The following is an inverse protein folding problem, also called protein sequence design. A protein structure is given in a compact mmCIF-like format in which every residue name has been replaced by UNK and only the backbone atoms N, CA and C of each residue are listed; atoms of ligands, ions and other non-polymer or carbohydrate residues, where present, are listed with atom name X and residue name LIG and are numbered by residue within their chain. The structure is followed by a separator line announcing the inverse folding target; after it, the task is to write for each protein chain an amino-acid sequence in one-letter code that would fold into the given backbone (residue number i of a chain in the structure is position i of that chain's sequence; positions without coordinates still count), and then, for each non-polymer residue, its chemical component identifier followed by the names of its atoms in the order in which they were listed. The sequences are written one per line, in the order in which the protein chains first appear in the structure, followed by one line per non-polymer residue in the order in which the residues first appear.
data_IF_492961503963
#
_entry.id   IF_492961503963
#
_cell.length_a   1.000
_cell.length_b   1.000
_cell.length_c   1.000
_cell.angle_alpha   90.00
_cell.angle_beta   90.00
_cell.angle_gamma   90.00
#
_symmetry.space_group_name_H-M   'P 1'
#
loop_
_entity.id
_entity.type
_entity.pdbx_description
1 polymer ?
#
# COMPACT_ATOMS: atom_id res chain seq x y z
N UNK A 1 -3.98 -44.75 -42.59
CA UNK A 1 -5.74 -44.43 -42.31
C UNK A 1 -5.84 -43.22 -42.68
N UNK A 2 -6.56 -42.65 -43.42
CA UNK A 2 -7.17 -41.23 -44.32
C UNK A 2 -7.93 -40.49 -43.45
N UNK A 3 -7.87 -39.35 -42.45
CA UNK A 3 -9.02 -39.42 -41.97
C UNK A 3 -10.06 -38.19 -42.93
N UNK A 4 -10.90 -37.98 -43.05
CA UNK A 4 -11.55 -37.71 -44.44
C UNK A 4 -12.73 -36.63 -43.78
N UNK A 5 -11.87 -34.99 -43.55
CA UNK A 5 -11.80 -33.69 -43.24
C UNK A 5 -13.09 -33.30 -43.08
N UNK A 6 -13.51 -33.84 -44.43
CA UNK A 6 -15.59 -33.36 -44.03
C UNK A 6 -16.44 -33.90 -42.64
N UNK A 7 -15.74 -35.47 -42.84
CA UNK A 7 -16.73 -36.13 -41.30
C UNK A 7 -15.86 -35.51 -40.29
N UNK A 8 -14.74 -35.34 -40.02
CA UNK A 8 -14.19 -34.72 -39.11
C UNK A 8 -14.94 -33.34 -38.80
N UNK A 9 -15.00 -32.69 -39.70
CA UNK A 9 -15.56 -31.61 -39.38
C UNK A 9 -17.04 -31.70 -39.03
N UNK A 10 -17.85 -32.31 -39.50
CA UNK A 10 -18.85 -32.45 -39.03
C UNK A 10 -19.56 -32.74 -37.64
N UNK A 11 -18.46 -33.79 -37.78
CA UNK A 11 -18.13 -34.99 -36.16
C UNK A 11 -18.21 -33.99 -35.28
N UNK A 12 -17.16 -32.58 -35.39
CA UNK A 12 -16.23 -31.79 -34.89
C UNK A 12 -17.30 -30.92 -34.10
N UNK A 13 -17.94 -29.98 -35.20
CA UNK A 13 -19.09 -29.10 -35.09
C UNK A 13 -20.37 -29.58 -34.39
N UNK A 14 -20.42 -30.60 -34.34
CA UNK A 14 -21.89 -31.54 -33.79
C UNK A 14 -21.89 -31.66 -32.23
N UNK A 15 -19.85 -31.93 -31.76
CA UNK A 15 -19.65 -32.27 -30.47
C UNK A 15 -19.99 -30.95 -29.93
N UNK A 16 -19.23 -30.34 -31.03
CA UNK A 16 -18.66 -28.70 -29.99
C UNK A 16 -19.96 -28.25 -29.57
N UNK A 17 -21.09 -28.16 -30.24
CA UNK A 17 -22.47 -27.62 -30.09
C UNK A 17 -23.45 -28.30 -28.89
N UNK A 18 -22.83 -29.49 -28.73
CA UNK A 18 -23.76 -30.63 -28.15
C UNK A 18 -22.73 -30.58 -26.37
N UNK A 19 -21.35 -30.53 -27.01
CA UNK A 19 -20.83 -30.50 -25.11
C UNK A 19 -20.01 -29.04 -24.16
N UNK A 20 -19.89 -28.26 -25.63
CA UNK A 20 -19.56 -26.57 -25.26
C UNK A 20 -20.27 -25.76 -24.28
N UNK A 21 -20.48 -25.15 -23.22
CA UNK A 21 -21.05 -23.99 -22.64
C UNK A 21 -21.01 -22.81 -23.61
N UNK A 22 -21.74 -22.40 -23.97
CA UNK A 22 -22.05 -21.33 -24.60
C UNK A 22 -21.57 -20.19 -23.98
N UNK A 23 -21.22 -20.20 -22.76
CA UNK A 23 -20.52 -19.31 -22.01
C UNK A 23 -19.53 -19.67 -20.95
N UNK A 24 -18.08 -19.47 -21.38
CA UNK A 24 -16.87 -19.88 -20.50
C UNK A 24 -16.61 -18.42 -19.28
N UNK A 25 -16.72 -18.73 -17.89
CA UNK A 25 -16.31 -17.84 -17.16
C UNK A 25 -14.83 -17.77 -17.04
N UNK A 26 -14.08 -16.15 -16.89
CA UNK A 26 -12.75 -15.94 -16.38
C UNK A 26 -12.86 -15.47 -15.46
N UNK A 27 -11.68 -15.47 -14.40
CA UNK A 27 -10.99 -15.50 -12.85
C UNK A 27 -10.93 -13.42 -12.97
N UNK A 28 -11.81 -12.90 -12.41
CA UNK A 28 -11.80 -11.42 -11.93
C UNK A 28 -10.41 -11.59 -11.54
N UNK A 29 -9.90 -9.77 -12.29
CA UNK A 29 -8.37 -9.55 -12.57
C UNK A 29 -7.92 -8.84 -11.12
N UNK A 30 -6.91 -8.92 -10.45
CA UNK A 30 -6.84 -7.84 -9.24
C UNK A 30 -7.46 -6.47 -9.75
N UNK A 31 -7.22 -5.45 -8.77
CA UNK A 31 -6.96 -4.53 -9.16
C UNK A 31 -5.57 -3.76 -9.47
N UNK A 32 -5.85 -3.14 -10.85
CA UNK A 32 -4.26 -2.91 -11.18
C UNK A 32 -4.75 -1.16 -11.21
N UNK A 33 -3.31 -0.71 -10.39
CA UNK A 33 -2.91 0.60 -9.85
C UNK A 33 -2.56 1.64 -11.59
N UNK A 34 -3.86 2.29 -11.22
CA UNK A 34 -3.23 3.13 -12.88
C UNK A 34 -2.35 4.90 -12.66
N UNK A 35 -2.88 5.35 -11.01
CA UNK A 35 -2.11 6.67 -10.90
C UNK A 35 -2.42 6.61 -8.98
N UNK A 36 -1.31 7.78 -8.84
CA UNK A 36 -0.99 7.77 -7.54
C UNK A 36 -1.34 9.76 -7.45
N UNK A 37 -1.78 10.09 -5.90
CA UNK A 37 -2.22 11.12 -5.90
C UNK A 37 -2.60 12.08 -6.98
N UNK A 38 -3.38 11.69 -7.26
CA UNK A 38 -5.09 11.79 -7.97
C UNK A 38 -5.56 12.75 -7.53
N UNK A 39 -6.30 14.04 -8.23
CA UNK A 39 -7.20 14.67 -7.61
C UNK A 39 -8.84 14.25 -8.09
N UNK A 40 -9.00 13.67 -6.77
CA UNK A 40 -10.23 13.13 -6.22
C UNK A 40 -11.64 14.41 -6.58
N UNK A 41 -12.71 13.19 -7.43
CA UNK A 41 -13.95 14.83 -7.60
C UNK A 41 -14.65 15.02 -5.77
N UNK A 42 -15.27 15.86 -5.77
CA UNK A 42 -15.91 15.94 -4.22
C UNK A 42 -16.57 15.35 -3.83
N UNK A 43 -17.08 14.11 -4.10
CA UNK A 43 -18.39 12.84 -3.74
C UNK A 43 -17.48 11.82 -3.32
N UNK A 44 -16.05 11.82 -3.55
CA UNK A 44 -15.49 10.73 -3.02
C UNK A 44 -15.13 11.37 -1.21
N UNK A 45 -14.78 12.48 -1.34
CA UNK A 45 -14.30 13.16 0.31
C UNK A 45 -13.57 13.07 0.71
N UNK A 46 -12.14 13.40 0.24
CA UNK A 46 -10.26 13.64 0.39
C UNK A 46 -9.86 14.30 -1.02
N UNK A 47 -8.88 14.95 -1.04
CA UNK A 47 -8.45 15.98 -2.26
C UNK A 47 -8.09 14.91 -3.10
N UNK A 48 -6.80 13.63 -2.65
CA UNK A 48 -6.24 13.32 -3.57
C UNK A 48 -6.34 11.61 -2.99
N UNK A 49 -5.97 10.64 -4.14
CA UNK A 49 -6.43 9.43 -4.01
C UNK A 49 -5.65 8.46 -5.07
N UNK A 50 -5.46 7.13 -4.83
CA UNK A 50 -4.78 6.40 -5.21
C UNK A 50 -5.87 6.07 -6.17
N UNK A 51 -5.86 5.83 -7.98
CA UNK A 51 -6.49 5.66 -8.86
C UNK A 51 -6.32 3.99 -9.56
N UNK A 52 -6.81 2.77 -9.34
CA UNK A 52 -7.30 1.50 -9.78
C UNK A 52 -8.15 1.09 -10.95
N UNK A 53 -7.88 -0.14 -11.59
CA UNK A 53 -8.59 -0.27 -12.83
C UNK A 53 -8.89 -1.89 -12.43
N UNK A 54 -10.27 -2.74 -12.22
CA UNK A 54 -10.16 -4.14 -12.40
C UNK A 54 -11.32 -4.45 -12.73
N UNK A 55 -11.48 -5.52 -13.68
CA UNK A 55 -12.25 -6.68 -14.42
C UNK A 55 -12.71 -7.24 -13.72
N UNK A 56 -14.07 -7.61 -13.60
CA UNK A 56 -15.16 -8.27 -12.89
C UNK A 56 -15.70 -9.15 -13.87
N UNK A 57 -16.69 -10.12 -13.61
CA UNK A 57 -17.61 -11.07 -13.78
C UNK A 57 -17.50 -11.36 -15.66
N UNK A 58 -16.39 -11.84 -15.95
CA UNK A 58 -15.48 -12.02 -17.44
C UNK A 58 -16.31 -12.90 -17.78
N UNK A 59 -16.55 -13.09 -19.05
CA UNK A 59 -17.54 -14.36 -19.56
C UNK A 59 -16.69 -13.75 -21.35
N UNK A 60 -17.01 -15.27 -22.04
CA UNK A 60 -16.58 -15.64 -22.90
C UNK A 60 -17.81 -15.92 -23.92
N UNK A 61 -18.63 -15.38 -24.46
CA UNK A 61 -20.05 -15.57 -25.21
C UNK A 61 -19.90 -16.58 -26.79
N UNK A 62 -20.57 -17.41 -26.84
CA UNK A 62 -20.81 -17.70 -28.44
C UNK A 62 -20.03 -18.72 -28.50
N UNK A 63 -19.64 -19.63 -27.46
CA UNK A 63 -18.41 -20.44 -27.80
C UNK A 63 -19.05 -21.48 -28.34
N UNK A 64 -19.92 -21.86 -28.14
CA UNK A 64 -21.31 -23.43 -28.67
C UNK A 64 -21.22 -22.76 -29.70
N UNK A 65 -21.69 -22.06 -30.83
CA UNK A 65 -21.61 -21.91 -31.93
C UNK A 65 -20.31 -21.49 -32.84
N UNK A 66 -19.21 -21.66 -32.21
CA UNK A 66 -17.96 -21.48 -32.78
C UNK A 66 -17.97 -22.35 -34.41
N UNK A 67 -18.28 -21.54 -35.69
CA UNK A 67 -18.47 -22.43 -36.91
C UNK A 67 -16.58 -22.21 -37.41
N UNK A 68 -15.97 -22.96 -37.86
CA UNK A 68 -14.92 -23.27 -38.70
C UNK A 68 -14.94 -22.83 -39.75
N UNK A 69 -14.48 -21.51 -40.11
CA UNK A 69 -14.52 -21.13 -41.59
C UNK A 69 -13.72 -21.77 -42.93
N UNK A 70 -12.41 -21.83 -42.42
CA UNK A 70 -11.22 -22.89 -42.97
C UNK A 70 -10.94 -24.12 -41.81
N UNK A 71 -10.76 -24.94 -42.63
CA UNK A 71 -9.93 -25.92 -41.88
C UNK A 71 -9.19 -26.47 -43.15
N UNK A 72 -7.29 -27.04 -42.82
CA UNK A 72 -6.74 -27.74 -42.91
C UNK A 72 -6.07 -28.72 -42.37
N UNK A 73 -5.83 -30.52 -42.94
CA UNK A 73 -5.42 -31.15 -42.33
C UNK A 73 -4.51 -31.62 -42.89
N UNK A 74 -3.18 -31.62 -41.69
CA UNK A 74 -1.97 -32.09 -42.65
C UNK A 74 -1.81 -33.35 -41.70
N UNK A 75 -1.26 -34.06 -42.59
CA UNK A 75 -0.68 -35.62 -42.19
C UNK A 75 0.34 -35.56 -42.01
N UNK A 76 1.67 -35.78 -41.11
CA UNK A 76 2.53 -35.76 -41.01
C UNK A 76 3.62 -36.86 -40.21
N UNK A 77 3.17 -38.17 -40.84
CA UNK A 77 4.03 -39.69 -40.44
C UNK A 77 2.69 -39.98 -39.65
N UNK A 78 3.23 -40.04 -38.51
CA UNK A 78 2.60 -40.32 -37.09
C UNK A 78 1.71 -39.26 -36.20
N UNK A 79 2.24 -37.97 -37.08
CA UNK A 79 1.34 -36.70 -36.75
C UNK A 79 0.40 -35.89 -37.57
N UNK A 80 -0.52 -35.61 -36.90
CA UNK A 80 -2.06 -34.91 -37.34
C UNK A 80 -1.53 -33.53 -36.97
N UNK A 81 -1.80 -32.46 -37.66
CA UNK A 81 -1.88 -31.31 -37.67
C UNK A 81 -2.79 -30.34 -38.23
N UNK A 82 -3.78 -29.67 -37.39
CA UNK A 82 -5.54 -29.34 -37.79
C UNK A 82 -5.28 -28.09 -37.29
N UNK A 83 -5.43 -27.03 -38.51
CA UNK A 83 -5.84 -26.08 -38.70
C UNK A 83 -7.22 -24.77 -38.95
N UNK A 84 -7.60 -24.47 -37.52
CA UNK A 84 -8.89 -23.94 -38.08
C UNK A 84 -8.64 -22.53 -37.83
N UNK A 85 -9.35 -21.78 -38.43
CA UNK A 85 -9.98 -20.41 -38.73
C UNK A 85 -11.49 -20.04 -37.94
N UNK A 86 -11.53 -19.84 -37.07
CA UNK A 86 -12.74 -19.71 -36.25
C UNK A 86 -13.95 -18.25 -36.31
N UNK A 87 -15.46 -18.14 -36.87
CA UNK A 87 -15.96 -17.34 -37.08
C UNK A 87 -16.05 -16.39 -35.86
N UNK A 88 -15.86 -16.01 -34.49
CA UNK A 88 -15.39 -15.74 -33.37
C UNK A 88 -16.25 -15.84 -32.37
N UNK A 89 -15.76 -14.99 -31.07
CA UNK A 89 -16.82 -14.75 -30.06
C UNK A 89 -16.80 -13.76 -29.67
N UNK A 90 -17.46 -13.62 -28.49
CA UNK A 90 -17.22 -11.97 -27.30
C UNK A 90 -17.10 -12.36 -26.37
N UNK A 91 -15.90 -11.67 -25.74
CA UNK A 91 -15.78 -11.33 -24.70
C UNK A 91 -16.24 -9.86 -23.88
N UNK A 92 -17.17 -10.34 -22.55
CA UNK A 92 -18.06 -9.50 -22.22
C UNK A 92 -17.31 -9.44 -20.78
N UNK A 93 -17.85 -8.27 -20.12
CA UNK A 93 -17.44 -8.09 -18.85
C UNK A 93 -17.90 -7.44 -17.81
N UNK A 94 -17.92 -7.12 -16.78
CA UNK A 94 -17.91 -5.52 -15.97
C UNK A 94 -16.39 -4.89 -15.51
N UNK A 95 -16.28 -3.88 -15.32
CA UNK A 95 -14.99 -3.08 -14.93
C UNK A 95 -15.42 -1.93 -13.60
N UNK A 96 -14.70 -1.88 -12.97
CA UNK A 96 -14.42 -0.95 -12.00
C UNK A 96 -13.04 0.04 -11.72
N UNK A 97 -13.51 1.45 -11.67
CA UNK A 97 -12.42 1.82 -11.32
C UNK A 97 -12.91 2.47 -10.04
N UNK A 98 -11.63 2.31 -9.34
CA UNK A 98 -11.35 2.39 -7.60
C UNK A 98 -10.61 2.98 -7.43
N UNK A 99 -11.18 3.60 -6.53
CA UNK A 99 -10.25 5.14 -5.70
C UNK A 99 -10.22 4.73 -4.29
N UNK A 100 -9.15 4.69 -3.76
CA UNK A 100 -8.43 5.06 -2.50
C UNK A 100 -8.01 6.22 -1.94
N UNK A 101 -7.99 6.65 -0.96
CA UNK A 101 -7.29 7.70 -0.05
C UNK A 101 -5.39 7.57 -0.33
N UNK A 102 -5.03 8.83 -1.13
CA UNK A 102 -3.71 8.53 -1.60
C UNK A 102 -2.71 9.59 -0.67
N UNK A 103 -3.54 10.45 0.54
CA UNK A 103 -2.44 11.91 0.88
C UNK A 103 -1.34 11.63 -0.08
N UNK A 104 -0.74 12.84 0.18
CA UNK A 104 0.44 13.86 0.00
C UNK A 104 1.51 13.35 0.71
N UNK A 105 2.59 12.57 1.20
CA UNK A 105 3.49 12.77 2.16
C UNK A 105 3.98 13.89 2.30
N UNK A 106 3.45 14.90 3.14
CA UNK A 106 3.56 16.34 3.70
C UNK A 106 5.10 16.38 4.20
N UNK A 107 5.47 14.84 4.84
CA UNK A 107 7.05 14.87 5.62
C UNK A 107 7.79 14.49 5.00
N UNK A 108 9.14 14.43 4.93
CA UNK A 108 10.17 13.77 5.10
C UNK A 108 10.31 12.99 6.09
N UNK A 109 9.94 11.24 6.10
CA UNK A 109 10.41 10.44 6.31
C UNK A 109 11.56 10.20 6.65
N UNK A 110 12.30 10.41 5.81
CA UNK A 110 13.98 9.50 5.98
C UNK A 110 14.95 10.24 6.34
N UNK A 111 14.42 11.29 7.63
CA UNK A 111 15.16 11.57 8.85
C UNK A 111 15.44 13.00 9.04
N UNK A 112 14.38 13.85 8.92
CA UNK A 112 14.07 15.22 9.62
C UNK A 112 12.45 15.52 10.07
N UNK A 113 11.65 14.77 9.56
CA UNK A 113 10.55 15.10 10.13
C UNK A 113 9.69 16.20 10.06
N UNK A 114 10.20 17.02 8.76
CA UNK A 114 9.81 18.75 8.69
C UNK A 114 9.00 18.20 7.41
N UNK A 115 7.72 19.64 7.24
CA UNK A 115 7.09 19.88 5.58
C UNK A 115 7.87 19.50 4.79
N UNK A 116 7.20 18.81 3.78
CA UNK A 116 7.76 19.14 2.21
C UNK A 116 7.04 20.13 1.86
N UNK A 117 7.88 21.36 0.97
CA UNK A 117 7.55 22.58 0.05
C UNK A 117 6.63 21.77 -0.72
N UNK A 118 5.69 23.03 -1.67
CA UNK A 118 4.50 23.08 -2.18
C UNK A 118 5.15 22.18 -3.49
N UNK A 119 6.35 22.60 -3.88
CA UNK A 119 7.05 21.78 -4.97
C UNK A 119 7.35 20.72 -5.00
N UNK A 120 7.96 20.39 -3.45
CA UNK A 120 7.94 18.89 -3.11
C UNK A 120 7.10 17.49 -3.33
N UNK A 121 5.67 18.27 -3.11
CA UNK A 121 4.46 17.80 -3.08
C UNK A 121 3.79 17.50 -4.32
N UNK A 122 4.72 17.54 -5.26
CA UNK A 122 3.93 17.19 -6.74
C UNK A 122 4.67 15.81 -6.74
N UNK A 123 3.95 14.87 -8.08
CA UNK A 123 4.07 13.85 -8.06
C UNK A 123 5.48 14.12 -9.17
N UNK A 124 6.58 13.90 -8.88
CA UNK A 124 8.16 13.64 -9.70
C UNK A 124 8.51 12.28 -10.04
N UNK A 125 8.74 12.11 -11.54
CA UNK A 125 9.79 11.44 -12.06
C UNK A 125 10.57 11.28 -10.87
N UNK A 126 11.25 10.16 -11.42
CA UNK A 126 12.63 9.71 -10.22
C UNK A 126 13.96 10.45 -11.39
N UNK A 127 14.19 11.20 -10.05
CA UNK A 127 15.52 11.87 -10.70
C UNK A 127 15.67 13.19 -10.75
N UNK A 128 14.62 13.65 -10.21
CA UNK A 128 14.65 15.57 -9.91
C UNK A 128 15.03 15.77 -8.62
N UNK A 129 15.83 16.42 -8.54
CA UNK A 129 16.55 17.10 -7.20
C UNK A 129 15.77 18.05 -6.89
N UNK A 130 15.06 18.34 -5.92
CA UNK A 130 13.98 19.83 -5.78
C UNK A 130 15.34 20.81 -5.28
N UNK A 131 14.96 22.49 -5.48
CA UNK A 131 15.12 23.44 -4.33
C UNK A 131 15.21 23.17 -3.14
N UNK A 132 16.72 23.07 -2.74
CA UNK A 132 17.12 23.38 -1.46
C UNK A 132 16.77 24.71 -0.11
N UNK A 133 15.80 24.01 0.62
CA UNK A 133 15.10 25.20 1.75
C UNK A 133 16.64 25.49 2.77
N UNK A 134 17.18 26.59 2.41
CA UNK A 134 17.82 26.79 3.22
C UNK A 134 18.14 26.78 4.79
N UNK A 135 16.75 27.28 5.44
CA UNK A 135 16.51 26.89 6.73
C UNK A 135 16.41 25.41 7.40
N UNK A 136 16.47 24.53 6.15
CA UNK A 136 16.07 23.21 6.19
C UNK A 136 17.61 22.48 6.12
N UNK A 137 18.35 22.99 5.62
CA UNK A 137 19.48 22.27 5.35
C UNK A 137 20.38 22.48 6.59
N UNK A 138 20.20 24.03 7.01
CA UNK A 138 21.13 24.49 8.30
C UNK A 138 20.93 23.60 9.05
N UNK A 139 19.33 23.45 9.73
CA UNK A 139 18.46 22.54 10.83
C UNK A 139 19.43 20.85 10.37
N UNK A 140 19.23 20.39 9.23
CA UNK A 140 19.98 18.86 8.95
C UNK A 140 21.68 19.22 9.28
N UNK A 141 22.28 20.14 8.59
CA UNK A 141 23.59 20.33 9.34
C UNK A 141 24.31 20.26 10.44
N UNK A 142 23.14 20.77 11.78
CA UNK A 142 23.30 21.22 12.85
C UNK A 142 22.64 19.90 13.91
N UNK A 143 21.96 19.11 13.11
CA UNK A 143 21.55 17.90 13.53
C UNK A 143 22.61 16.79 13.69
N UNK A 144 22.98 16.83 12.43
CA UNK A 144 24.27 16.13 11.55
C UNK A 144 25.02 16.04 12.73
N UNK A 145 25.66 17.64 13.33
CA UNK A 145 26.52 17.98 14.17
C UNK A 145 26.78 17.61 15.55
N UNK A 146 25.30 17.76 16.09
CA UNK A 146 24.83 17.01 17.61
C UNK A 146 25.02 15.53 17.44
N UNK A 147 24.52 14.83 16.60
CA UNK A 147 24.82 13.91 16.36
C UNK A 147 26.03 13.37 16.82
N UNK A 148 27.12 13.63 15.64
CA UNK A 148 28.39 13.61 15.83
C UNK A 148 28.79 13.65 17.15
N UNK A 149 28.50 14.70 18.24
CA UNK A 149 28.76 14.58 19.11
C UNK A 149 28.50 13.94 20.19
N UNK A 150 27.10 13.71 20.10
CA UNK A 150 26.61 12.01 20.79
C UNK A 150 27.60 10.79 20.86
N UNK A 151 27.67 10.94 19.46
CA UNK A 151 28.71 9.14 19.02
C UNK A 151 29.80 9.66 19.15
N UNK A 152 30.45 10.31 19.76
CA UNK A 152 31.82 11.03 20.51
C UNK A 152 32.17 10.46 21.95
N UNK A 153 30.30 10.85 22.11
CA UNK A 153 30.57 9.96 24.08
C UNK A 153 30.48 8.43 23.51
N UNK A 154 30.75 7.94 25.10
CA UNK A 154 30.17 5.92 24.93
C UNK A 154 29.26 6.21 25.53
N UNK A 155 28.11 6.88 26.04
CA UNK A 155 26.76 6.46 26.69
C UNK A 155 25.79 7.49 25.39
N UNK A 156 26.89 8.53 24.75
CA UNK A 156 25.65 9.13 23.53
C UNK A 156 25.47 7.86 22.38
N UNK A 157 26.87 7.03 22.19
CA UNK A 157 26.68 6.29 21.44
C UNK A 157 25.58 5.23 21.80
N UNK A 158 25.93 4.65 22.50
CA UNK A 158 24.77 3.34 22.85
C UNK A 158 23.15 3.79 23.26
N UNK A 159 23.40 5.36 23.50
CA UNK A 159 21.77 6.07 23.16
C UNK A 159 21.67 5.47 21.53
N UNK A 160 22.26 6.25 20.59
CA UNK A 160 21.91 6.44 19.62
C UNK A 160 21.68 4.89 18.74
N UNK A 161 22.62 3.83 19.24
CA UNK A 161 22.64 2.84 18.77
C UNK A 161 21.44 2.10 19.22
N UNK A 162 20.65 2.28 20.06
CA UNK A 162 19.30 1.94 20.55
C UNK A 162 18.40 2.23 19.81
N UNK A 163 18.60 3.31 19.18
CA UNK A 163 17.49 4.50 18.70
C UNK A 163 17.48 3.92 16.65
N UNK A 164 18.36 3.47 16.55
CA UNK A 164 18.72 3.12 15.28
C UNK A 164 18.62 2.08 15.14
N UNK A 165 18.22 0.69 15.59
CA UNK A 165 17.88 -0.61 16.32
C UNK A 165 16.34 -0.45 15.44
N UNK A 166 15.71 0.53 15.87
CA UNK A 166 14.01 0.71 15.37
C UNK A 166 13.60 1.85 14.80
N UNK A 167 14.81 2.23 13.55
CA UNK A 167 14.56 3.78 13.13
C UNK A 167 13.53 3.00 11.40
N UNK A 168 13.81 1.59 11.04
CA UNK A 168 12.21 0.75 10.36
C UNK A 168 11.40 1.28 10.47
N UNK A 169 11.11 0.92 12.12
CA UNK A 169 9.63 1.04 12.58
C UNK A 169 9.73 2.84 12.44
N UNK A 170 10.37 3.36 13.04
CA UNK A 170 10.06 4.83 13.30
C UNK A 170 9.52 5.45 11.68
N UNK A 171 10.55 4.99 10.98
CA UNK A 171 10.12 5.32 9.66
C UNK A 171 8.79 5.18 8.96
N UNK A 172 8.51 4.11 9.15
CA UNK A 172 6.62 3.29 8.78
C UNK A 172 6.00 4.22 9.63
N UNK A 173 6.36 4.59 10.85
CA UNK A 173 4.90 5.29 11.56
C UNK A 173 4.71 6.99 11.04
N UNK A 174 5.78 7.44 10.58
CA UNK A 174 6.12 8.46 9.87
C UNK A 174 5.37 8.63 8.59
N UNK A 175 5.31 7.57 7.80
CA UNK A 175 4.84 7.31 6.76
C UNK A 175 3.27 7.03 6.99
N UNK A 176 2.95 6.67 8.20
CA UNK A 176 1.34 6.50 8.53
C UNK A 176 0.94 7.70 8.36
N UNK A 177 -0.19 8.06 7.52
CA UNK A 177 -0.52 9.04 7.00
C UNK A 177 -0.84 10.29 7.77
N UNK A 178 -1.44 9.86 9.38
CA UNK A 178 -1.81 10.97 10.16
C UNK A 178 -1.06 10.90 11.45
N UNK A 179 -0.08 10.50 11.52
CA UNK A 179 1.35 10.60 12.29
C UNK A 179 1.79 11.59 12.31
N UNK A 180 2.11 11.96 10.59
CA UNK A 180 2.77 13.04 10.59
C UNK A 180 2.13 14.28 11.01
N UNK A 181 0.54 14.55 10.52
CA UNK A 181 0.02 15.78 11.38
C UNK A 181 -0.18 15.78 12.52
N UNK A 182 0.21 14.88 13.25
CA UNK A 182 0.38 15.09 14.89
C UNK A 182 1.35 15.58 15.21
N UNK A 183 2.43 15.07 14.71
CA UNK A 183 3.63 15.39 14.54
C UNK A 183 4.23 16.89 14.20
N UNK A 184 3.19 17.22 13.58
CA UNK A 184 3.60 19.19 13.04
C UNK A 184 2.43 19.63 13.89
N UNK A 185 2.05 19.45 14.95
CA UNK A 185 0.54 19.53 15.94
C UNK A 185 0.26 21.40 15.26
N UNK A 186 -0.17 21.62 14.06
CA UNK A 186 -0.21 22.59 13.38
C UNK A 186 1.24 23.88 14.08
N UNK A 187 1.93 23.28 13.52
CA UNK A 187 3.30 23.74 13.35
C UNK A 187 4.25 24.33 14.95
N UNK A 188 3.60 24.00 16.01
CA UNK A 188 4.38 23.75 17.06
C UNK A 188 5.69 22.91 17.02
N UNK A 189 5.62 22.11 16.50
CA UNK A 189 7.32 21.34 16.61
C UNK A 189 8.07 22.17 15.62
N UNK A 190 7.74 22.86 14.35
CA UNK A 190 8.93 23.41 14.03
C UNK A 190 9.27 24.90 14.60
N UNK A 191 8.51 25.94 15.05
CA UNK A 191 8.75 26.78 16.37
C UNK A 191 9.61 26.08 17.55
N UNK A 192 9.37 25.03 17.81
CA UNK A 192 10.64 24.33 18.72
C UNK A 192 11.91 24.16 18.10
N UNK A 193 11.83 23.26 17.06
CA UNK A 193 12.80 22.66 16.31
C UNK A 193 14.02 24.32 15.96
N UNK A 194 13.03 25.20 15.50
CA UNK A 194 13.82 26.52 15.35
C UNK A 194 14.37 27.38 16.72
N UNK A 195 13.77 27.18 17.93
CA UNK A 195 14.47 27.52 19.13
C UNK A 195 15.46 26.95 19.20
N UNK A 196 15.46 25.58 19.53
CA UNK A 196 16.32 24.62 19.74
C UNK A 196 17.29 25.04 18.67
N UNK A 197 17.33 25.12 17.55
CA UNK A 197 18.58 25.50 16.42
C UNK A 197 19.20 26.69 17.13
N UNK A 198 18.13 27.44 17.74
CA UNK A 198 18.90 29.18 17.82
C UNK A 198 19.69 29.21 19.37
N UNK A 199 19.11 28.26 20.26
CA UNK A 199 19.50 27.85 21.68
C UNK A 199 21.01 27.56 21.66
N UNK A 200 20.78 26.68 20.82
CA UNK A 200 22.37 25.60 20.33
C UNK A 200 23.50 26.69 20.10
N UNK A 201 23.21 27.26 18.84
CA UNK A 201 23.93 28.51 18.31
C UNK A 201 24.47 30.15 18.82
N UNK A 202 23.57 30.24 20.08
CA UNK A 202 23.63 31.03 20.89
C UNK A 202 24.33 30.59 22.23
N UNK A 203 24.50 29.45 22.71
CA UNK A 203 24.34 29.27 24.04
C UNK A 203 23.50 28.81 25.03
N UNK A 204 22.24 29.58 25.00
CA UNK A 204 20.86 29.44 25.77
C UNK A 204 20.54 28.36 26.04
N UNK A 205 19.25 28.11 27.25
CA UNK A 205 18.61 27.01 27.42
C UNK A 205 17.69 26.53 26.26
N UNK A 206 17.94 25.03 25.93
CA UNK A 206 17.16 24.69 24.83
C UNK A 206 16.37 24.75 25.20
N UNK A 207 15.59 24.27 26.13
CA UNK A 207 14.57 24.70 26.83
C UNK A 207 14.29 25.33 27.65
N UNK A 208 13.73 26.73 27.39
CA UNK A 208 12.89 27.56 28.00
C UNK A 208 11.92 27.54 28.76
N UNK A 209 12.14 27.77 30.50
CA UNK A 209 11.53 27.50 31.33
C UNK A 209 9.87 28.90 30.89
N UNK A 210 10.49 29.89 30.67
CA UNK A 210 9.41 31.01 30.63
C UNK A 210 8.70 30.69 29.16
N UNK A 211 9.04 30.35 28.20
CA UNK A 211 9.00 30.08 26.67
C UNK A 211 7.46 29.04 26.55
N UNK A 212 6.58 29.97 26.40
CA UNK A 212 5.13 29.35 25.62
C UNK A 212 5.24 28.88 23.77
N UNK A 213 4.82 27.97 23.97
CA UNK A 213 4.62 27.97 22.17
C UNK A 213 2.81 27.71 21.86
N UNK A 214 2.97 27.67 20.38
CA UNK A 214 1.61 27.90 19.51
C UNK A 214 0.32 26.89 20.93
N UNK A 215 -0.62 27.59 21.06
CA UNK A 215 -1.32 26.42 21.72
C UNK A 215 -1.02 26.61 23.05
N UNK A 216 -0.44 27.52 23.91
CA UNK A 216 -0.11 27.51 25.39
C UNK A 216 1.04 25.88 25.53
N UNK A 217 1.29 25.60 24.67
CA UNK A 217 2.71 24.28 25.16
C UNK A 217 3.72 24.57 25.43
N UNK A 218 4.54 23.94 26.42
CA UNK A 218 5.53 24.11 26.61
C UNK A 218 6.50 23.16 26.13
N UNK A 219 7.80 23.08 25.73
CA UNK A 219 8.40 21.86 24.93
C UNK A 219 8.36 20.62 25.63
N UNK A 220 8.37 20.61 27.22
CA UNK A 220 7.97 19.31 27.52
C UNK A 220 6.62 18.68 27.31
N UNK A 221 5.70 19.29 27.66
CA UNK A 221 4.60 18.79 27.45
C UNK A 221 3.97 18.13 26.07
N UNK A 222 4.42 18.96 24.86
CA UNK A 222 4.88 18.82 23.64
C UNK A 222 4.90 17.42 23.00
N UNK A 223 6.59 17.42 23.64
CA UNK A 223 7.29 16.30 23.75
C UNK A 223 7.12 14.99 24.21
N UNK A 224 5.85 15.35 25.32
CA UNK A 224 5.54 13.99 26.02
C UNK A 224 4.39 13.29 25.05
N UNK A 225 3.24 14.39 24.45
CA UNK A 225 2.04 14.15 23.66
C UNK A 225 2.58 13.28 22.50
N UNK A 226 3.92 13.62 21.81
CA UNK A 226 4.43 13.33 20.43
C UNK A 226 4.92 11.88 20.66
N UNK A 227 5.69 11.32 22.00
CA UNK A 227 6.33 10.24 22.52
C UNK A 227 4.82 9.62 22.72
N UNK A 228 4.31 9.58 23.03
CA UNK A 228 2.55 9.07 23.56
C UNK A 228 1.49 8.57 22.56
N UNK A 229 1.99 9.65 21.19
CA UNK A 229 1.65 9.44 20.37
C UNK A 229 2.26 8.35 19.33
N UNK A 230 3.41 8.25 18.97
CA UNK A 230 4.75 7.01 18.63
C UNK A 230 4.18 5.71 19.19
N UNK A 231 4.46 5.68 20.53
CA UNK A 231 4.09 4.49 21.00
C UNK A 231 2.97 4.11 21.01
N UNK A 232 2.12 4.26 20.71
CA UNK A 232 0.75 4.31 20.00
C UNK A 232 0.58 3.73 18.74
N UNK A 233 0.88 4.62 17.99
CA UNK A 233 1.04 4.62 16.35
C UNK A 233 1.78 3.36 16.31
N UNK A 234 3.28 3.05 16.98
CA UNK A 234 3.89 1.76 16.70
C UNK A 234 2.95 0.42 16.98
N UNK A 235 2.61 0.74 18.20
CA UNK A 235 1.55 -0.53 18.56
C UNK A 235 0.13 -1.15 17.19
N UNK A 236 -0.82 0.01 17.65
CA UNK A 236 -1.78 0.17 16.43
C UNK A 236 -0.96 -0.38 15.16
N UNK A 237 0.10 -0.42 14.34
CA UNK A 237 0.51 -0.63 13.25
C UNK A 237 0.83 -2.55 13.41
N UNK A 238 1.42 -2.19 14.52
CA UNK A 238 1.91 -3.89 14.76
C UNK A 238 0.67 -4.98 15.17
N UNK A 239 0.19 -4.81 15.51
CA UNK A 239 -1.19 -5.55 15.80
C UNK A 239 -1.55 -6.29 14.62
N UNK A 240 -1.76 -5.97 13.26
CA UNK A 240 -1.67 -6.44 11.99
C UNK A 240 -0.67 -7.07 11.64
N UNK A 241 0.47 -7.23 11.96
CA UNK A 241 1.65 -7.40 11.65
C UNK A 241 2.37 -8.70 12.04
N UNK A 242 2.80 -9.61 10.80
CA UNK A 242 3.48 -11.02 11.16
C UNK A 242 4.91 -10.63 12.46
N UNK A 243 4.96 -9.83 12.19
CA UNK A 243 6.35 -9.47 13.28
C UNK A 243 6.17 -8.44 13.78
N UNK A 244 4.97 -8.29 14.70
CA UNK A 244 4.52 -7.18 15.53
C UNK A 244 5.48 -7.09 16.75
N UNK A 245 6.32 -7.89 17.25
CA UNK A 245 7.73 -8.25 18.38
C UNK A 245 8.78 -7.08 18.10
N UNK A 246 8.12 -6.67 16.63
CA UNK A 246 9.27 -5.35 16.82
C UNK A 246 8.70 -3.86 16.54
N UNK A 247 7.74 -3.82 16.18
CA UNK A 247 6.53 -2.71 16.96
C UNK A 247 6.17 -2.28 18.10
N UNK A 248 6.20 -3.37 19.35
CA UNK A 248 6.37 -3.27 20.60
C UNK A 248 7.35 -3.25 20.71
N UNK A 249 8.99 -4.07 20.52
CA UNK A 249 10.34 -3.20 21.09
C UNK A 249 10.38 -1.66 20.93
N UNK A 250 10.14 -1.52 19.59
CA UNK A 250 10.14 -0.07 19.24
C UNK A 250 9.48 0.92 20.10
N UNK A 251 8.14 0.60 20.65
CA UNK A 251 7.23 0.86 21.39
C UNK A 251 7.66 1.61 22.73
N UNK A 252 8.35 0.33 23.37
CA UNK A 252 9.02 0.10 24.59
C UNK A 252 10.09 0.91 24.88
N UNK A 253 11.21 1.05 23.34
CA UNK A 253 12.32 1.71 23.04
C UNK A 253 11.83 3.71 23.64
N UNK A 254 11.00 3.78 23.19
CA UNK A 254 10.33 4.85 22.98
C UNK A 254 10.01 5.49 24.34
N UNK A 255 9.48 5.14 25.12
CA UNK A 255 8.76 5.19 26.27
C UNK A 255 10.02 5.02 27.30
N UNK A 256 11.10 4.31 27.07
CA UNK A 256 11.74 4.10 28.30
C UNK A 256 13.07 5.49 27.97
N UNK A 257 13.27 5.92 27.18
CA UNK A 257 13.83 7.48 26.83
C UNK A 257 13.74 8.14 27.86
N UNK A 258 11.59 8.78 27.84
CA UNK A 258 11.93 9.30 28.84
C UNK A 258 12.45 9.27 30.20
N UNK A 259 12.28 8.04 30.57
CA UNK A 259 12.48 7.93 31.91
C UNK A 259 13.99 7.85 32.15
N UNK A 260 14.87 7.71 31.15
CA UNK A 260 16.33 8.30 30.90
C UNK A 260 16.07 9.84 31.40
N UNK A 261 15.57 10.28 30.60
CA UNK A 261 15.49 12.19 30.52
C UNK A 261 15.30 12.10 31.72
N UNK A 262 14.32 12.18 32.87
CA UNK A 262 13.71 12.41 33.87
C UNK A 262 14.47 12.00 34.77
N UNK A 263 15.23 10.85 34.93
CA UNK A 263 15.96 10.29 36.21
C UNK A 263 17.22 11.24 35.57
N UNK A 264 18.04 11.48 34.87
CA UNK A 264 19.51 12.39 34.50
C UNK A 264 19.54 13.63 34.48
N UNK A 265 18.21 14.57 34.47
CA UNK A 265 17.97 16.00 33.82
C UNK A 265 16.27 16.28 34.63
N UNK A 266 15.88 15.45 35.47
CA UNK A 266 14.79 16.08 35.93
C UNK A 266 14.00 16.78 35.59
N UNK A 267 13.86 16.76 33.55
CA UNK A 267 12.76 17.41 33.25
C UNK A 267 11.79 16.48 32.96
N UNK A 268 10.68 16.84 32.89
CA UNK A 268 9.35 15.65 32.74
C UNK A 268 8.27 16.57 32.23
N UNK A 269 7.52 15.27 32.10
CA UNK A 269 6.13 16.42 30.97
C UNK A 269 5.80 17.68 31.94
N UNK A 270 5.81 18.13 33.40
CA UNK A 270 5.29 18.81 34.19
C UNK A 270 6.41 20.08 34.90
N UNK A 271 7.83 19.04 34.76
CA UNK A 271 8.91 19.84 35.12
C UNK A 271 9.69 20.42 34.00
N UNK A 272 10.35 21.34 34.05
CA UNK A 272 11.06 22.21 33.05
C UNK A 272 12.16 22.48 34.47
N UNK A 273 13.76 21.63 33.52
CA UNK A 273 15.01 22.03 34.60
C UNK A 273 15.81 22.87 33.23
N UNK A 274 16.36 24.02 33.39
CA UNK A 274 17.20 24.89 32.10
C UNK A 274 18.26 23.70 32.13
N UNK A 275 18.49 24.03 30.81
CA UNK A 275 20.12 22.79 30.41
C UNK A 275 20.15 24.11 29.01
N UNK A 276 21.35 24.15 29.14
CA UNK A 276 22.55 24.42 28.03
C UNK A 276 22.83 23.09 27.23
N UNK A 277 23.30 23.00 25.91
CA UNK A 277 23.89 22.28 25.12
C UNK A 277 25.07 21.25 26.04
N UNK A 278 26.12 22.11 26.55
CA UNK A 278 27.24 21.48 27.50
C UNK A 278 26.34 20.89 28.53
N UNK A 279 25.40 21.03 29.26
CA UNK A 279 24.91 20.53 30.72
C UNK A 279 23.78 19.41 30.29
N UNK A 280 23.69 18.98 28.85
CA UNK A 280 22.94 18.27 28.34
C UNK A 280 23.90 17.09 28.30
N UNK A 281 25.13 17.36 27.59
CA UNK A 281 26.09 16.52 27.16
C UNK A 281 26.69 15.94 28.39
N UNK A 282 26.82 17.02 29.24
CA UNK A 282 27.37 16.43 30.84
C UNK A 282 26.32 15.47 31.20
N UNK A 283 25.23 15.18 30.77
CA UNK A 283 24.00 14.42 31.79
C UNK A 283 24.14 13.12 31.28
N UNK A 284 23.95 13.56 29.57
CA UNK A 284 24.12 12.13 28.88
C UNK A 284 25.66 11.37 29.21
N UNK A 285 26.87 12.23 29.40
CA UNK A 285 28.28 10.95 30.00
C UNK A 285 28.30 10.94 31.18
N UNK A 286 27.36 11.53 32.30
CA UNK A 286 27.21 10.78 33.30
C UNK A 286 26.29 9.86 33.73
N UNK A 287 25.52 9.59 32.65
CA UNK A 287 24.30 8.42 32.42
C UNK A 287 25.67 7.32 32.36
N UNK A 288 24.66 5.83 33.22
CA UNK A 288 25.35 4.38 33.22
C UNK A 288 25.07 3.63 32.61
N UNK A 289 24.64 4.13 31.24
CA UNK A 289 24.52 2.96 30.24
C UNK A 289 23.37 2.05 30.37
N UNK A 290 22.44 2.03 32.10
CA UNK A 290 21.62 1.05 32.44
C UNK A 290 20.06 1.53 32.02
N UNK A 291 19.32 1.51 30.84
CA UNK A 291 18.07 2.21 30.74
C UNK A 291 16.97 1.28 31.75
N UNK A 292 16.17 2.17 32.76
CA UNK A 292 15.37 1.89 33.81
C UNK A 292 14.08 1.02 32.69
N UNK A 293 14.07 0.08 32.62
CA UNK A 293 13.05 -1.05 32.11
C UNK A 293 11.70 -0.69 32.61
N UNK A 294 10.60 -0.30 32.05
CA UNK A 294 9.10 -0.46 32.10
C UNK A 294 9.20 -1.58 32.01
N UNK A 295 8.47 -2.04 33.31
CA UNK A 295 7.67 -3.37 33.31
C UNK A 295 6.03 -3.09 32.22
N UNK A 296 5.85 -3.73 31.05
CA UNK A 296 4.71 -4.12 30.22
C UNK A 296 3.79 -3.72 30.88
N UNK A 297 3.10 -4.10 32.20
CA UNK A 297 1.66 -3.14 32.71
C UNK A 297 1.93 -2.25 32.92
N UNK A 298 3.00 -1.58 33.40
CA UNK A 298 3.36 -0.13 33.66
C UNK A 298 2.98 1.06 31.98
N UNK A 299 3.76 0.71 30.82
CA UNK A 299 3.39 0.60 29.95
C UNK A 299 2.40 0.78 29.63
N UNK A 300 1.33 -0.44 29.43
CA UNK A 300 -0.02 -0.43 29.32
C UNK A 300 -0.94 0.16 30.28
N UNK A 301 -0.56 0.49 31.22
CA UNK A 301 -1.22 1.77 32.42
C UNK A 301 -0.95 2.72 31.88
N UNK A 302 -0.01 3.36 31.61
CA UNK A 302 0.44 4.55 30.88
C UNK A 302 -0.27 4.54 29.38
N UNK A 303 -0.87 4.61 28.58
CA UNK A 303 -1.59 4.09 27.62
C UNK A 303 -2.97 4.02 27.30
N UNK A 304 -3.50 2.99 28.72
CA UNK A 304 -4.58 2.63 28.37
C UNK A 304 -6.11 3.35 28.95
N UNK A 305 -5.30 4.68 30.26
CA UNK A 305 -6.13 4.97 30.73
C UNK A 305 -7.31 6.21 29.48
N UNK A 306 -7.75 5.54 28.62
CA UNK A 306 -8.72 5.87 27.57
C UNK A 306 -9.79 5.25 27.81
N UNK A 307 -10.33 4.63 28.35
CA UNK A 307 -11.97 4.21 28.60
C UNK A 307 -12.52 4.98 29.34
N UNK A 308 -13.15 6.07 29.79
CA UNK A 308 -14.84 6.44 30.01
C UNK A 308 -15.97 6.03 29.49
N UNK A 309 -16.11 4.90 29.80
CA UNK A 309 -17.21 4.05 28.68
C UNK A 309 -17.50 3.44 30.15
N UNK A 310 -16.66 2.98 31.33
CA UNK A 310 -17.16 2.64 32.31
C UNK A 310 -16.47 3.74 33.72
N UNK A 311 -17.52 4.11 34.81
CA UNK A 311 -17.11 4.97 35.39
C UNK A 311 -16.44 3.72 36.34
N UNK A 312 -14.67 4.46 36.58
CA UNK A 312 -13.88 3.25 37.91
C UNK A 312 -13.11 3.84 38.31
N UNK A 313 -13.57 4.90 39.19
CA UNK A 313 -12.79 5.09 40.40
C UNK A 313 -12.24 4.49 41.22
N UNK A 314 -11.53 3.61 40.91
CA UNK A 314 -10.68 2.79 41.68
C UNK A 314 -9.10 3.71 42.00
N UNK A 315 -9.07 4.55 43.73
CA UNK A 315 -7.78 4.69 44.14
C UNK A 315 -6.45 3.60 44.59
N UNK A 316 -5.43 3.47 43.61
CA UNK A 316 -4.82 3.19 43.74
C UNK A 316 -3.53 3.93 44.51
N UNK A 317 -3.40 3.82 45.36
CA UNK A 317 -2.54 5.11 46.10
C UNK A 317 -0.92 4.79 45.87
N UNK A 318 -0.21 3.80 45.48
CA UNK A 318 0.89 3.82 45.07
C UNK A 318 1.06 4.14 43.31
N UNK A 319 2.10 4.24 42.93
CA UNK A 319 2.38 5.00 41.58
C UNK A 319 2.28 5.97 40.96
N UNK A 320 2.96 7.01 40.55
CA UNK A 320 2.25 8.24 39.75
C UNK A 320 1.29 7.85 38.49
N UNK A 321 0.12 7.96 38.24
CA UNK A 321 -0.51 8.07 37.72
C UNK A 321 -0.64 9.11 36.82
N UNK A 322 -0.38 9.46 35.18
CA UNK A 322 -0.19 9.78 34.63
C UNK A 322 -1.27 10.46 34.17
N UNK A 323 -1.58 12.14 34.64
CA UNK A 323 -2.85 12.50 34.25
C UNK A 323 -2.31 13.24 33.38
N UNK A 324 -3.78 13.05 32.16
CA UNK A 324 -3.69 13.89 31.15
C UNK A 324 -4.65 14.73 31.21
N UNK A 325 -4.22 15.67 30.70
CA UNK A 325 -5.68 17.03 30.58
C UNK A 325 -6.60 16.65 29.34
N UNK A 326 -7.76 17.25 29.59
CA UNK A 326 -8.43 17.44 28.49
C UNK A 326 -7.85 17.43 26.96
N UNK A 327 -7.08 18.51 26.62
CA UNK A 327 -6.77 19.40 25.47
C UNK A 327 -5.67 17.87 25.08
N UNK A 328 -4.85 17.17 26.07
CA UNK A 328 -4.36 15.97 25.59
C UNK A 328 -4.78 14.89 25.24
N UNK A 329 -6.26 14.56 26.18
CA UNK A 329 -6.72 13.37 25.69
C UNK A 329 -7.39 13.84 24.29
N UNK A 330 -8.46 15.19 24.24
CA UNK A 330 -8.95 15.31 22.45
C UNK A 330 -7.79 15.23 21.65
N UNK A 331 -6.24 15.07 21.88
CA UNK A 331 -5.33 14.86 20.62
C UNK A 331 -5.34 13.50 20.36
N UNK A 332 -4.95 13.05 21.50
CA UNK A 332 -5.06 11.28 21.25
C UNK A 332 -6.62 10.61 20.94
N UNK A 333 -7.50 11.11 21.50
CA UNK A 333 -8.65 10.65 20.53
C UNK A 333 -9.28 10.52 19.39
N UNK A 334 -8.33 12.28 18.89
CA UNK A 334 -7.82 12.44 17.32
C UNK A 334 -7.09 11.31 16.17
N UNK A 335 -6.07 11.38 17.39
CA UNK A 335 -4.78 10.40 17.15
C UNK A 335 -5.59 8.92 16.37
N UNK A 336 -6.41 8.53 17.29
CA UNK A 336 -7.43 7.07 17.71
C UNK A 336 -8.13 7.31 16.72
N UNK A 337 -8.96 8.27 16.60
CA UNK A 337 -9.50 8.00 15.36
C UNK A 337 -9.19 8.10 13.85
N UNK A 338 -8.13 8.42 13.64
CA UNK A 338 -7.94 9.10 12.32
C UNK A 338 -6.87 7.51 12.60
N UNK A 339 -5.96 6.67 12.88
CA UNK A 339 -5.76 5.40 12.88
C UNK A 339 -6.59 4.15 12.78
N UNK A 340 -7.89 4.57 13.72
CA UNK A 340 -8.53 3.57 13.05
C UNK A 340 -9.50 4.03 11.61
N UNK A 341 -9.36 4.89 11.54
CA UNK A 341 -9.97 5.38 10.10
C UNK A 341 -9.23 5.06 9.05
N UNK A 342 -8.19 5.07 9.62
CA UNK A 342 -6.90 5.04 8.44
C UNK A 342 -7.18 3.35 8.32
N UNK A 343 -6.76 2.78 9.24
CA UNK A 343 -6.80 0.93 9.70
C UNK A 343 -8.16 0.43 8.70
N UNK A 344 -9.94 0.92 9.09
CA UNK A 344 -10.42 0.82 8.24
C UNK A 344 -10.68 0.78 6.53
N UNK A 345 -9.39 2.37 6.36
CA UNK A 345 -9.51 2.19 5.11
C UNK A 345 -8.17 1.28 4.01
N UNK A 346 -7.20 1.15 5.31
CA UNK A 346 -6.49 -0.07 5.02
C UNK A 346 -6.75 -1.43 4.79
N UNK A 347 -7.99 -1.72 5.60
CA UNK A 347 -8.28 -3.51 6.04
C UNK A 347 -9.09 -3.57 4.63
N UNK A 348 -8.53 -4.65 3.71
CA UNK A 348 -8.70 -4.97 2.60
C UNK A 348 -10.56 -4.63 2.08
N UNK A 349 -10.52 -3.29 2.37
CA UNK A 349 -11.42 -2.50 1.17
C UNK A 349 -11.04 -2.52 -0.33
N UNK A 350 -11.41 -3.33 -1.13
CA UNK A 350 -12.01 -3.11 -2.37
C UNK A 350 -12.30 -1.77 -2.44
N UNK A 351 -11.41 -1.07 -2.98
CA UNK A 351 -11.49 0.23 -3.78
C UNK A 351 -12.97 0.76 -3.68
N UNK A 352 -13.39 2.17 -3.09
CA UNK A 352 -14.61 2.71 -3.26
C UNK A 352 -14.62 2.93 -4.91
N UNK A 353 -15.77 1.83 -5.45
CA UNK A 353 -15.70 2.30 -6.77
C UNK A 353 -16.14 3.48 -6.97
N UNK A 354 -15.92 3.95 -7.58
CA UNK A 354 -16.10 5.20 -8.65
C UNK A 354 -17.13 5.89 -9.37
N UNK A 355 -16.64 5.09 -10.79
CA UNK A 355 -17.18 4.62 -11.63
C UNK A 355 -16.95 2.62 -11.78
N UNK A 356 -18.20 1.94 -12.34
CA UNK A 356 -18.57 1.12 -12.76
C UNK A 356 -19.20 0.81 -14.44
N UNK A 357 -18.98 -0.20 -15.01
CA UNK A 357 -19.86 -0.21 -16.21
C UNK A 357 -19.37 -1.45 -17.03
N UNK A 358 -19.75 -1.49 -18.55
CA UNK A 358 -19.59 -3.17 -19.14
C UNK A 358 -18.32 -2.81 -20.31
N UNK A 359 -17.88 -3.99 -20.21
CA UNK A 359 -16.88 -3.77 -21.15
C UNK A 359 -17.07 -5.02 -22.22
N UNK A 360 -16.68 -4.95 -23.20
CA UNK A 360 -16.75 -5.79 -24.26
C UNK A 360 -16.08 -5.79 -25.64
N UNK A 361 -15.40 -6.98 -26.32
CA UNK A 361 -14.33 -7.10 -27.28
C UNK A 361 -15.25 -7.79 -28.06
N UNK A 362 -14.99 -7.75 -29.45
CA UNK A 362 -15.10 -9.21 -30.27
C UNK A 362 -13.94 -9.76 -31.12
N UNK A 363 -13.47 -10.72 -31.03
CA UNK A 363 -12.68 -11.98 -31.59
C UNK A 363 -12.84 -12.07 -32.27
N UNK A 364 -12.81 -11.46 -33.70
CA UNK A 364 -12.87 -12.09 -35.22
C UNK A 364 -12.26 -12.93 -35.29
N UNK A 365 -12.01 -13.94 -36.36
CA UNK A 365 -10.72 -14.70 -36.86
C UNK A 365 -9.17 -15.65 -36.23
N UNK A 366 -10.27 -16.01 -35.38
CA UNK A 366 -9.29 -16.77 -34.21
C UNK A 366 -8.95 -17.81 -34.82
N UNK A 367 -7.55 -18.30 -34.88
CA UNK A 367 -6.85 -19.06 -35.13
C UNK A 367 -6.33 -20.33 -34.39
N UNK A 368 -7.19 -21.44 -34.65
CA UNK A 368 -6.39 -22.94 -33.81
C UNK A 368 -5.50 -23.83 -34.32
N UNK A 369 -4.50 -24.27 -33.77
CA UNK A 369 -3.47 -25.11 -34.54
C UNK A 369 -3.62 -26.26 -33.11
N UNK A 370 -4.57 -27.82 -33.68
CA UNK A 370 -3.76 -28.77 -32.45
C UNK A 370 -2.96 -29.77 -33.70
N UNK A 371 -2.08 -30.60 -32.55
CA UNK A 371 -1.32 -31.36 -32.85
C UNK A 371 -1.33 -32.31 -31.96
N UNK A 372 -1.84 -33.73 -32.92
CA UNK A 372 -1.97 -35.05 -32.28
C UNK A 372 -0.56 -35.97 -32.71
N UNK A 373 -0.20 -36.51 -31.68
CA UNK A 373 0.81 -37.64 -32.21
C UNK A 373 -0.08 -39.06 -31.79
N UNK A 374 0.15 -39.78 -32.55
CA UNK A 374 -0.19 -41.38 -32.64
C UNK A 374 0.47 -42.44 -32.17
N UNK A 375 0.23 -43.17 -31.50
CA UNK A 375 0.81 -44.49 -30.73
C UNK A 375 0.00 -45.57 -31.28
N UNK A 376 -0.01 -45.92 -32.94
CA UNK A 376 -1.28 -46.78 -33.33
C UNK A 376 -2.46 -46.23 -33.21
N UNK A 377 -3.73 -47.01 -33.21
CA UNK A 377 -4.87 -46.04 -33.15
C UNK A 377 -5.38 -45.20 -31.99
N UNK A 378 -4.76 -44.81 -30.92
CA UNK A 378 -4.20 -44.05 -29.14
C UNK A 378 -3.45 -42.79 -29.70
N UNK A 379 -4.31 -41.98 -29.26
CA UNK A 379 -3.59 -40.29 -28.79
C UNK A 379 -2.27 -40.60 -27.81
N UNK A 380 -1.54 -40.60 -28.32
CA UNK A 380 -0.11 -40.06 -27.23
C UNK A 380 0.01 -39.12 -26.64
N UNK A 381 0.15 -37.75 -27.54
CA UNK A 381 0.15 -36.47 -27.17
C UNK A 381 -1.10 -35.34 -28.06
N UNK A 382 -1.41 -34.60 -27.29
CA UNK A 382 -2.16 -33.79 -27.44
C UNK A 382 -1.83 -32.08 -27.63
N UNK A 383 -1.57 -31.21 -28.41
CA UNK A 383 -1.16 -30.05 -27.89
C UNK A 383 -2.12 -28.88 -28.98
N UNK A 384 -2.49 -28.29 -28.37
CA UNK A 384 -3.27 -27.07 -28.57
C UNK A 384 -3.44 -25.59 -28.16
N UNK A 385 -2.99 -24.86 -29.82
CA UNK A 385 -2.58 -23.48 -29.44
C UNK A 385 -3.00 -22.42 -30.34
N UNK A 386 -3.77 -21.31 -29.63
CA UNK A 386 -4.80 -20.63 -29.69
C UNK A 386 -3.53 -19.03 -30.29
N UNK A 387 -4.59 -18.76 -31.28
CA UNK A 387 -3.63 -17.22 -31.46
C UNK A 387 -5.11 -16.26 -31.83
N UNK A 388 -4.87 -15.19 -30.83
CA UNK A 388 -6.13 -14.32 -30.83
C UNK A 388 -5.77 -13.42 -31.90
N UNK A 389 -6.75 -12.85 -32.28
CA UNK A 389 -6.46 -11.24 -33.74
C UNK A 389 -6.24 -10.88 -32.34
N UNK A 390 -5.51 -9.31 -33.27
CA UNK A 390 -5.86 -8.10 -32.16
C UNK A 390 -7.16 -7.38 -31.74
N UNK A 391 -7.05 -7.24 -30.85
CA UNK A 391 -8.27 -6.65 -30.67
C UNK A 391 -8.73 -5.65 -29.48
N UNK A 392 -9.46 -4.85 -29.98
CA UNK A 392 -10.00 -3.54 -28.21
C UNK A 392 -10.68 -3.53 -27.75
N UNK A 393 -10.70 -3.27 -26.83
CA UNK A 393 -11.58 -3.52 -25.17
C UNK A 393 -12.79 -2.04 -25.19
N UNK A 394 -13.58 -2.41 -25.83
CA UNK A 394 -14.41 -1.40 -25.55
C UNK A 394 -15.33 -1.37 -24.05
N UNK A 395 -14.48 0.18 -23.26
CA UNK A 395 -14.68 0.53 -21.93
C UNK A 395 -15.79 1.22 -22.18
N UNK A 396 -17.19 0.89 -21.70
CA UNK A 396 -18.22 2.20 -21.53
C UNK A 396 -17.78 3.27 -20.45
N UNK A 397 -17.54 3.99 -20.92
CA UNK A 397 -16.94 5.10 -20.38
C UNK A 397 -17.96 6.56 -20.41
N UNK A 398 -18.84 6.33 -21.08
CA UNK A 398 -20.10 7.63 -20.87
C UNK A 398 -20.22 8.44 -19.29
N UNK A 399 -19.61 7.65 -18.87
CA UNK A 399 -20.06 8.00 -16.88
C UNK A 399 -19.13 9.06 -16.72
N UNK A 400 -17.44 8.49 -17.59
CA UNK A 400 -16.15 8.88 -16.78
C UNK A 400 -16.20 10.37 -16.85
N UNK A 401 -15.96 11.15 -15.43
CA UNK A 401 -15.96 13.11 -15.52
C UNK A 401 -14.91 13.18 -14.95
N UNK A 402 -13.97 14.46 -15.12
CA UNK A 402 -13.11 15.28 -13.91
C UNK A 402 -11.89 14.45 -14.64
N UNK A 403 -10.73 15.10 -13.61
CA UNK A 403 -9.63 14.66 -13.99
C UNK A 403 -9.48 13.13 -13.59
N UNK A 404 -9.38 12.49 -13.14
CA UNK A 404 -10.13 10.98 -12.66
C UNK A 404 -10.33 10.49 -14.11
N UNK A 405 -10.80 10.66 -14.70
CA UNK A 405 -11.42 9.86 -16.21
C UNK A 405 -9.93 10.37 -17.06
N UNK A 406 -9.98 11.41 -17.03
CA UNK A 406 -8.70 11.98 -18.24
C UNK A 406 -7.46 10.70 -17.74
N UNK A 407 -6.87 10.78 -16.42
CA UNK A 407 -5.99 9.68 -16.16
C UNK A 407 -6.11 8.00 -16.36
N UNK A 408 -7.60 7.85 -16.23
CA UNK A 408 -8.13 6.45 -16.40
C UNK A 408 -7.86 6.30 -18.25
N UNK A 409 -8.45 7.14 -18.93
CA UNK A 409 -8.31 6.69 -20.37
C UNK A 409 -7.04 6.64 -20.79
N UNK A 410 -6.19 7.75 -20.31
CA UNK A 410 -4.66 7.73 -20.59
C UNK A 410 -3.86 6.93 -20.07
N UNK A 411 -4.03 6.32 -19.45
CA UNK A 411 -3.50 5.18 -18.77
C UNK A 411 -3.77 4.12 -19.40
N UNK A 412 -5.26 3.52 -19.50
CA UNK A 412 -6.05 2.39 -20.27
C UNK A 412 -5.02 2.57 -21.65
N UNK A 413 -4.92 3.51 -22.17
CA UNK A 413 -4.84 3.31 -23.39
C UNK A 413 -3.05 2.79 -23.79
N UNK A 414 -1.93 2.69 -22.63
CA UNK A 414 -0.67 2.86 -22.21
C UNK A 414 -0.97 1.40 -21.74
N UNK A 415 -2.13 0.56 -21.35
CA UNK A 415 -1.47 -0.47 -20.91
C UNK A 415 -1.57 -1.67 -21.75
N UNK A 416 -0.53 -2.22 -22.27
CA UNK A 416 -0.13 -3.42 -23.10
C UNK A 416 -0.12 -4.46 -22.27
N UNK A 417 -0.09 -4.54 -20.85
CA UNK A 417 -0.09 -5.73 -20.15
C UNK A 417 -1.27 -6.44 -19.61
N UNK A 418 -2.37 -5.35 -19.57
CA UNK A 418 -3.79 -5.52 -19.29
C UNK A 418 -4.48 -6.35 -20.90
N UNK A 419 -3.94 -6.22 -21.75
CA UNK A 419 -4.34 -7.04 -22.92
C UNK A 419 -3.32 -8.40 -23.50
N UNK A 420 -2.48 -8.27 -22.99
CA UNK A 420 -1.60 -9.42 -22.81
C UNK A 420 -1.79 -10.77 -22.00
N UNK A 421 -2.25 -10.22 -20.54
CA UNK A 421 -3.40 -10.91 -19.29
C UNK A 421 -4.47 -11.83 -20.03
N UNK A 422 -5.14 -10.61 -20.13
CA UNK A 422 -6.46 -11.36 -21.08
C UNK A 422 -6.35 -11.95 -22.36
N UNK A 423 -5.65 -11.86 -23.21
CA UNK A 423 -5.17 -12.58 -24.48
C UNK A 423 -4.86 -14.03 -23.72
N UNK A 424 -3.93 -13.86 -22.77
CA UNK A 424 -3.59 -15.41 -22.30
C UNK A 424 -4.33 -16.57 -21.38
N UNK A 425 -5.43 -15.59 -20.86
CA UNK A 425 -6.46 -15.93 -19.92
C UNK A 425 -7.57 -16.35 -21.17
N UNK A 426 -7.97 -16.04 -22.28
CA UNK A 426 -8.99 -16.51 -23.24
C UNK A 426 -8.51 -17.40 -23.78
N UNK A 427 -6.59 -17.13 -24.50
CA UNK A 427 -6.51 -18.55 -25.02
C UNK A 427 -6.26 -19.40 -24.61
N UNK A 428 -6.17 -19.47 -22.98
CA UNK A 428 -5.89 -20.75 -22.40
C UNK A 428 -6.86 -21.78 -22.00
N UNK A 429 -8.36 -20.66 -21.81
CA UNK A 429 -9.96 -21.11 -22.24
C UNK A 429 -10.42 -22.09 -23.39
N UNK A 430 -9.93 -21.07 -24.25
CA UNK A 430 -10.42 -21.64 -25.62
C UNK A 430 -9.24 -23.17 -26.39
N UNK A 431 -8.18 -22.98 -25.30
CA UNK A 431 -7.50 -24.22 -26.03
C UNK A 431 -7.70 -25.65 -25.08
N UNK A 432 -8.32 -25.35 -24.05
CA UNK A 432 -8.99 -26.15 -23.02
C UNK A 432 -10.20 -26.88 -23.85
N UNK A 433 -10.82 -26.10 -24.32
CA UNK A 433 -12.46 -26.20 -25.01
C UNK A 433 -11.81 -26.81 -26.13
N UNK A 434 -10.92 -26.52 -27.05
CA UNK A 434 -11.11 -27.06 -27.70
C UNK A 434 -10.10 -28.47 -27.57
N UNK A 435 -9.23 -28.52 -27.06
CA UNK A 435 -8.52 -29.83 -26.83
C UNK A 435 -9.42 -31.34 -26.30
N UNK A 436 -10.52 -31.06 -25.78
CA UNK A 436 -11.77 -31.75 -25.42
C UNK A 436 -12.35 -31.93 -26.58
N UNK A 437 -12.82 -31.12 -26.98
CA UNK A 437 -13.53 -31.17 -27.91
C UNK A 437 -13.25 -32.30 -29.54
N UNK A 438 -11.82 -31.86 -29.80
CA UNK A 438 -10.94 -32.57 -30.69
C UNK A 438 -10.76 -33.76 -30.09
N UNK A 439 -10.58 -34.07 -29.07
CA UNK A 439 -10.12 -35.10 -28.56
C UNK A 439 -11.33 -36.52 -29.01
N UNK A 440 -12.61 -36.27 -28.35
CA UNK A 440 -13.67 -37.05 -28.70
C UNK A 440 -14.04 -36.83 -30.33
N UNK A 441 -14.15 -35.95 -30.96
CA UNK A 441 -13.95 -35.94 -32.26
C UNK A 441 -13.34 -36.62 -32.89
N UNK A 442 -11.62 -37.22 -32.56
CA UNK A 442 -11.15 -37.67 -33.18
C UNK A 442 -11.60 -39.50 -32.84
N UNK A 443 -11.86 -39.54 -31.60
CA UNK A 443 -12.15 -40.90 -30.94
C UNK A 443 -13.48 -41.80 -31.71
N UNK A 444 -14.85 -40.73 -32.28
CA UNK A 444 -15.75 -41.11 -32.59
C UNK A 444 -15.24 -41.07 -34.22
N UNK A 445 -14.63 -40.57 -34.78
CA UNK A 445 -13.80 -40.64 -36.18
C UNK A 445 -13.07 -42.30 -36.62
N UNK A 446 -12.44 -42.38 -36.03
CA UNK A 446 -11.66 -43.78 -35.80
C UNK A 446 -12.99 -45.39 -35.58
N UNK A 447 -13.72 -45.06 -34.66
CA UNK A 447 -14.60 -45.96 -34.39
C UNK A 447 -15.14 -46.21 -35.57
#
# INVERSE_FOLDING_TARGET
MTIDINAFLSTWQQIWAEQTNDNVTLKDTPAYLLGRTVEMPPTVGYETGALSFRLTQMEICGISNLVANRCSLENIGDRIRINLELEGVTFQGSYALEVKPDPIVEIDSAGNLMELSAETRRPVVAGKSVDEDEEKEAWLEQAREEREQLKSKTNGQQLLDMYDEHNEVYDEVFQYSNFGTIWKNNGVTKEMSRDTSNALKNDQFVNDPNKEYSNSKTYNRNAFVLKIALVRTCRDIGEDKPDRGKYENAAEAAMNFESVIDLETGNNKDQIEPMTSEDIYTAIEAHRGDMPTMSEQEMIRRIEFDYPDQGGTEESDEISTVKFNEEECEQLRHLRSAILKERVEKASIVGRSLFSGNCQANLEGIKATVELTREGEEISSLSTQIELPTFELEIDDSQWSGEVARIAQQRLEQMYFTHNLLYNAIAARLEEALAEAVTDSYRQAIA
#
